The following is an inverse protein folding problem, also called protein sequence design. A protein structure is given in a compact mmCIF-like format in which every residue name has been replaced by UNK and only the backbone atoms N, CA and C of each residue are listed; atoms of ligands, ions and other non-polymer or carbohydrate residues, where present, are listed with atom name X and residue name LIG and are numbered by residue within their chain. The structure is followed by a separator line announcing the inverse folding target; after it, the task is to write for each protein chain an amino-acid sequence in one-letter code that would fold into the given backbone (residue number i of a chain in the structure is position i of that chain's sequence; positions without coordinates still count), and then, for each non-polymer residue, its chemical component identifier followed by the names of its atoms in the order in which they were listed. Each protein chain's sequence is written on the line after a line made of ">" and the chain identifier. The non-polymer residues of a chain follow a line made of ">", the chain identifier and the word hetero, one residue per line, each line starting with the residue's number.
data_IF_839996484406
#
_entry.id   IF_839996484406
#
_cell.length_a   1.000
_cell.length_b   1.000
_cell.length_c   1.000
_cell.angle_alpha   90.00
_cell.angle_beta   90.00
_cell.angle_gamma   90.00
#
_symmetry.space_group_name_H-M   'P 1'
#
loop_
_entity.id
_entity.type
_entity.pdbx_description
1 polymer ?
#
# COMPACT_ATOMS: atom_id res chain seq x y z
N UNK A 1 -21.95 14.97 -1.34
CA UNK A 1 -20.82 15.40 -0.63
C UNK A 1 -19.18 14.61 -1.44
N UNK A 2 -18.67 15.04 -1.62
CA UNK A 2 -17.10 14.52 -1.93
C UNK A 2 -17.04 13.98 -0.81
N UNK A 3 -15.91 12.99 -1.36
CA UNK A 3 -15.11 12.02 -0.18
C UNK A 3 -14.14 12.81 0.84
N UNK A 4 -13.65 13.82 0.32
CA UNK A 4 -12.91 14.61 0.89
C UNK A 4 -13.46 15.57 2.31
N UNK A 5 -14.75 16.16 1.88
CA UNK A 5 -15.50 17.38 2.26
C UNK A 5 -16.26 16.15 3.55
N UNK A 6 -16.60 14.72 3.43
CA UNK A 6 -16.91 14.33 4.33
C UNK A 6 -16.21 14.04 5.46
N UNK A 7 -14.68 13.24 5.23
CA UNK A 7 -13.46 13.50 6.18
C UNK A 7 -13.18 14.18 6.59
N UNK A 8 -13.51 15.26 6.19
CA UNK A 8 -12.88 16.85 6.65
C UNK A 8 -13.30 17.28 8.26
N UNK A 9 -15.14 17.18 7.62
CA UNK A 9 -16.42 17.35 8.46
C UNK A 9 -16.30 16.44 9.31
N UNK A 10 -16.25 15.10 9.56
CA UNK A 10 -16.30 14.14 10.23
C UNK A 10 -14.85 14.47 11.27
N UNK A 11 -13.85 14.83 10.82
CA UNK A 11 -12.43 14.73 11.49
C UNK A 11 -12.55 16.21 12.43
N UNK A 12 -13.44 17.53 11.84
CA UNK A 12 -14.17 18.73 12.63
C UNK A 12 -15.01 18.42 13.74
N UNK A 13 -15.98 17.29 13.69
CA UNK A 13 -17.00 16.69 14.46
C UNK A 13 -16.50 15.65 15.82
N UNK A 14 -15.48 14.99 15.64
CA UNK A 14 -14.91 14.18 16.28
C UNK A 14 -13.82 14.80 16.88
N UNK A 15 -12.99 15.16 16.46
CA UNK A 15 -11.30 16.02 17.64
C UNK A 15 -11.58 17.52 17.85
N UNK A 16 -12.83 18.42 17.73
CA UNK A 16 -13.44 19.73 18.00
C UNK A 16 -12.65 20.52 17.20
N UNK A 17 -11.72 20.43 16.10
CA UNK A 17 -11.12 21.33 15.44
C UNK A 17 -10.67 21.09 14.22
N UNK A 18 -10.35 22.27 12.97
CA UNK A 18 -10.01 21.75 11.72
C UNK A 18 -8.83 20.82 11.31
N UNK A 19 -9.19 20.02 10.34
CA UNK A 19 -7.84 19.26 9.86
C UNK A 19 -7.22 20.29 8.81
N UNK A 20 -5.68 20.36 9.30
CA UNK A 20 -4.93 21.31 8.52
C UNK A 20 -4.38 20.72 7.47
N UNK A 21 -4.27 19.53 6.61
CA UNK A 21 -4.12 18.96 5.85
C UNK A 21 -5.04 18.04 5.54
N UNK A 22 -5.43 17.81 4.22
CA UNK A 22 -6.14 16.54 3.37
C UNK A 22 -5.00 15.76 2.38
N UNK A 23 -5.13 14.55 2.49
CA UNK A 23 -4.05 13.45 1.82
C UNK A 23 -4.87 12.83 1.07
N UNK A 24 -4.81 12.05 -0.06
CA UNK A 24 -5.22 10.79 -0.62
C UNK A 24 -4.07 10.24 -1.54
N UNK A 25 -4.57 8.85 -1.39
CA UNK A 25 -3.66 8.01 -2.42
C UNK A 25 -4.22 7.34 -3.19
N UNK A 26 -4.06 6.87 -4.59
CA UNK A 26 -5.31 5.62 -5.51
C UNK A 26 -4.76 4.49 -5.18
N UNK A 27 -6.37 3.85 -4.93
CA UNK A 27 -6.04 2.27 -5.54
C UNK A 27 -5.20 1.89 -6.84
N UNK A 28 -5.25 0.92 -7.21
CA UNK A 28 -4.90 0.62 -8.58
C UNK A 28 -5.10 -0.76 -9.17
N UNK A 29 -4.97 -0.85 -10.78
CA UNK A 29 -5.06 -1.82 -11.32
C UNK A 29 -4.02 -2.08 -12.29
N UNK A 30 -3.74 -3.36 -12.14
CA UNK A 30 -2.58 -4.37 -13.14
C UNK A 30 -3.08 -4.10 -14.18
N UNK A 31 -2.31 -4.01 -15.35
CA UNK A 31 -2.63 -3.81 -17.13
C UNK A 31 -1.97 -5.62 -17.28
N UNK A 32 -0.70 -5.92 -16.81
CA UNK A 32 -0.32 -6.55 -16.82
C UNK A 32 1.39 -7.19 -16.26
N UNK A 33 1.70 -8.40 -15.70
CA UNK A 33 3.21 -8.58 -14.92
C UNK A 33 2.69 -9.19 -13.55
N UNK A 34 1.47 -9.79 -13.66
CA UNK A 34 0.82 -10.33 -12.32
C UNK A 34 2.13 -11.55 -11.81
N UNK A 35 2.28 -11.63 -10.51
CA UNK A 35 3.06 -12.67 -9.98
C UNK A 35 4.85 -12.34 -10.32
N UNK A 36 4.67 -11.13 -11.09
CA UNK A 36 6.66 -11.20 -11.07
C UNK A 36 7.21 -9.84 -10.60
N UNK A 37 6.13 -9.27 -9.84
CA UNK A 37 6.92 -8.38 -8.80
C UNK A 37 7.88 -8.84 -7.47
N UNK A 38 6.92 -9.42 -6.74
CA UNK A 38 8.34 -10.31 -6.13
C UNK A 38 8.68 -11.30 -6.62
N UNK A 39 8.79 -11.63 -7.84
CA UNK A 39 10.47 -12.19 -8.82
C UNK A 39 11.26 -11.10 -8.85
N UNK A 40 11.33 -10.07 -8.54
CA UNK A 40 12.42 -8.84 -9.05
C UNK A 40 11.53 -8.58 -10.82
N UNK A 41 10.80 -8.71 -11.27
CA UNK A 41 10.43 -8.99 -12.71
C UNK A 41 9.75 -7.43 -12.89
N UNK A 42 8.75 -7.29 -14.28
CA UNK A 42 8.45 -6.18 -14.69
C UNK A 42 7.23 -5.92 -14.48
N UNK A 43 6.34 -5.19 -14.16
CA UNK A 43 5.00 -4.69 -13.99
C UNK A 43 4.04 -3.21 -14.43
N UNK A 44 3.36 -3.34 -15.20
CA UNK A 44 2.71 -2.40 -16.21
C UNK A 44 1.33 -1.70 -15.00
N UNK A 45 1.39 -1.45 -14.10
CA UNK A 45 0.00 -0.66 -13.33
C UNK A 45 -1.00 0.96 -13.96
N UNK A 46 -1.74 0.90 -13.31
CA UNK A 46 -2.34 2.07 -13.59
C UNK A 46 -2.80 2.29 -12.17
N UNK A 47 -2.69 3.81 -11.86
CA UNK A 47 -3.90 4.32 -10.70
C UNK A 47 -4.94 4.85 -10.67
N UNK A 48 -6.00 4.44 -10.36
CA UNK A 48 -7.41 4.42 -10.69
C UNK A 48 -7.91 6.01 -10.20
N UNK A 49 -9.45 6.02 -10.09
CA UNK A 49 -10.03 7.01 -9.91
C UNK A 49 -10.72 6.87 -7.93
N UNK A 50 -10.31 5.87 -7.81
CA UNK A 50 -10.89 5.44 -6.62
C UNK A 50 -9.55 5.65 -5.63
N UNK A 51 -9.70 6.22 -4.03
CA UNK A 51 -8.80 6.24 -3.51
C UNK A 51 -9.28 6.34 -1.75
N UNK A 52 -8.19 6.27 -1.33
CA UNK A 52 -8.33 6.46 0.13
C UNK A 52 -7.61 8.11 0.68
N UNK A 53 -8.59 8.56 1.27
CA UNK A 53 -9.15 10.26 2.23
C UNK A 53 -8.41 10.05 3.15
N UNK A 54 -7.69 10.89 3.66
CA UNK A 54 -7.11 10.89 5.35
C UNK A 54 -7.14 12.88 5.35
N UNK A 55 -8.01 13.27 6.15
CA UNK A 55 -8.06 14.08 6.86
C UNK A 55 -7.59 14.21 8.58
N UNK A 56 -6.13 14.88 8.62
CA UNK A 56 -5.29 14.91 9.83
C UNK A 56 -4.86 16.44 10.04
N UNK A 57 -4.19 16.13 11.32
CA UNK A 57 -3.38 17.50 11.73
C UNK A 57 -2.21 17.11 13.36
N UNK A 58 -1.22 17.74 13.36
CA UNK A 58 -0.58 17.61 14.45
C UNK A 58 -0.88 17.57 15.54
N UNK A 59 -0.61 16.94 16.57
CA UNK A 59 -0.74 16.96 18.07
C UNK A 59 0.72 17.52 18.61
N UNK A 60 0.30 18.51 20.23
CA UNK A 60 1.38 18.42 20.59
C UNK A 60 2.09 17.37 21.72
N UNK A 61 1.46 16.43 22.00
CA UNK A 61 1.28 14.88 22.65
C UNK A 61 2.51 14.39 21.51
N UNK A 62 2.40 12.97 21.88
CA UNK A 62 3.05 11.54 20.99
C UNK A 62 1.94 10.75 20.78
N UNK A 63 0.57 11.12 21.01
CA UNK A 63 -0.36 9.94 20.65
C UNK A 63 -0.71 10.44 19.29
N UNK A 64 -1.12 9.26 18.85
CA UNK A 64 -1.55 8.91 17.49
C UNK A 64 -3.24 8.52 17.63
N UNK A 65 -4.15 9.12 17.28
CA UNK A 65 -5.51 8.92 16.80
C UNK A 65 -5.96 8.86 16.26
N UNK A 66 -6.50 7.65 15.65
CA UNK A 66 -7.13 7.43 14.54
C UNK A 66 -8.67 7.01 14.33
N UNK A 67 -9.42 7.35 13.40
CA UNK A 67 -10.97 7.02 13.01
C UNK A 67 -11.30 6.74 11.43
N UNK A 68 -11.46 5.48 11.66
CA UNK A 68 -12.14 4.23 10.69
C UNK A 68 -13.47 5.19 10.02
N UNK A 69 -13.80 5.60 9.41
CA UNK A 69 -14.71 6.65 9.21
C UNK A 69 -15.72 5.38 8.28
N UNK A 70 -14.99 4.25 7.66
CA UNK A 70 -16.09 2.84 7.00
C UNK A 70 -16.25 2.07 7.57
N UNK A 71 -15.64 2.37 8.33
CA UNK A 71 -15.98 1.24 9.64
C UNK A 71 -16.45 1.69 10.59
N UNK A 72 -17.70 1.97 10.71
CA UNK A 72 -18.69 2.62 12.03
C UNK A 72 -18.04 3.89 12.61
N UNK A 73 -17.13 4.20 12.09
CA UNK A 73 -16.32 5.35 12.68
C UNK A 73 -15.29 4.43 14.11
N UNK A 74 -14.81 3.25 13.59
CA UNK A 74 -14.17 2.14 14.68
C UNK A 74 -12.59 3.49 14.65
N UNK A 75 -12.10 3.17 16.11
CA UNK A 75 -11.47 3.81 16.47
C UNK A 75 -10.20 3.37 17.25
N UNK A 76 -8.75 3.66 16.96
CA UNK A 76 -7.53 3.38 17.52
C UNK A 76 -6.90 4.26 17.79
N UNK A 77 -6.08 4.28 18.97
CA UNK A 77 -4.88 4.91 19.28
C UNK A 77 -3.41 4.28 20.53
N UNK A 78 -3.15 4.70 19.92
CA UNK A 78 -1.47 4.39 20.32
C UNK A 78 -0.37 5.63 20.82
N UNK A 79 0.64 5.21 21.71
CA UNK A 79 1.45 6.04 21.88
C UNK A 79 2.79 6.14 20.70
N UNK A 80 3.83 7.14 20.21
CA UNK A 80 4.86 6.89 20.00
C UNK A 80 6.44 6.73 20.95
N UNK A 81 5.99 6.52 22.11
CA UNK A 81 6.49 6.08 23.42
C UNK A 81 6.70 4.58 23.99
N UNK A 82 5.69 3.81 23.57
CA UNK A 82 5.35 2.58 23.70
C UNK A 82 5.83 2.01 22.77
N UNK A 83 5.82 0.08 22.69
CA UNK A 83 5.69 -0.57 21.66
C UNK A 83 4.85 -0.59 21.18
N UNK A 84 4.80 -0.55 19.51
CA UNK A 84 3.59 -0.37 18.72
C UNK A 84 3.45 -1.69 18.28
N UNK A 85 2.57 -2.36 18.34
CA UNK A 85 2.46 -4.03 18.73
C UNK A 85 0.64 -4.17 17.91
N UNK A 86 1.07 -5.50 17.12
CA UNK A 86 0.02 -5.43 16.31
C UNK A 86 -1.05 -6.30 17.39
N UNK A 87 -3.00 -5.34 16.68
CA UNK A 87 -3.75 -6.04 17.13
C UNK A 87 -4.31 -7.48 16.49
N UNK A 88 -4.78 -7.98 17.15
CA UNK A 88 -5.92 -9.04 16.52
C UNK A 88 -7.33 -8.70 16.07
N UNK A 89 -7.45 -8.00 16.48
CA UNK A 89 -8.75 -6.48 15.97
C UNK A 89 -8.77 -5.65 16.27
N UNK A 90 -9.20 -4.16 15.81
CA UNK A 90 -9.98 -4.39 14.40
C UNK A 90 -8.52 -4.50 13.40
N UNK A 91 -8.64 -5.24 12.61
CA UNK A 91 -7.07 -5.72 11.41
C UNK A 91 -6.62 -4.75 10.95
N UNK A 92 -7.80 -3.45 10.60
CA UNK A 92 -7.49 -2.65 9.73
C UNK A 92 -6.18 -1.80 10.47
N UNK A 93 -6.33 -1.31 11.85
CA UNK A 93 -5.92 -1.04 12.42
C UNK A 93 -3.69 -1.14 12.43
N UNK A 94 -4.24 -2.37 12.27
CA UNK A 94 -2.16 -2.82 11.71
C UNK A 94 -1.44 -2.25 10.38
N UNK A 95 -2.71 -1.61 9.41
CA UNK A 95 -1.49 -0.80 8.41
C UNK A 95 -1.53 0.21 8.57
N UNK A 96 -2.04 0.76 9.87
CA UNK A 96 -1.85 2.09 10.56
C UNK A 96 -0.37 2.00 10.74
N UNK A 97 -1.09 1.51 12.13
CA UNK A 97 0.38 0.94 13.36
C UNK A 97 1.35 0.50 12.39
N UNK A 98 1.57 -0.38 11.39
CA UNK A 98 2.71 -0.87 10.52
C UNK A 98 3.68 -0.13 10.12
N UNK A 99 2.89 1.25 9.03
CA UNK A 99 3.38 2.45 8.63
C UNK A 99 4.24 3.19 9.68
N UNK A 100 3.38 3.56 10.60
CA UNK A 100 4.01 4.50 11.82
C UNK A 100 4.98 3.83 12.37
N UNK A 101 4.81 2.48 12.82
CA UNK A 101 6.81 1.57 13.31
C UNK A 101 7.55 1.78 12.68
N UNK A 102 7.54 1.52 11.10
CA UNK A 102 8.72 1.09 10.50
C UNK A 102 8.78 2.61 9.90
N UNK A 103 8.05 3.71 10.37
CA UNK A 103 8.46 4.78 9.73
C UNK A 103 9.30 5.31 10.54
N UNK A 104 8.73 5.29 12.39
CA UNK A 104 9.84 5.49 13.57
C UNK A 104 11.20 5.01 13.78
N UNK A 105 11.04 3.92 13.07
CA UNK A 105 12.57 3.20 12.87
C UNK A 105 13.57 4.14 11.90
N UNK A 106 12.70 4.69 10.88
CA UNK A 106 14.36 5.39 9.83
C UNK A 106 14.20 6.92 10.41
N UNK A 107 12.80 7.33 10.84
CA UNK A 107 12.70 8.90 11.46
C UNK A 107 11.71 8.75 12.11
N UNK A 108 12.49 8.97 14.14
CA UNK A 108 12.10 8.93 14.85
C UNK A 108 11.56 10.84 15.43
N UNK A 109 11.92 11.38 14.42
CA UNK A 109 11.67 13.22 14.32
C UNK A 109 9.82 13.39 13.88
N UNK A 110 9.48 13.24 14.88
CA UNK A 110 7.44 12.92 14.73
C UNK A 110 7.09 12.88 16.21
N UNK A 111 5.89 14.03 16.10
CA UNK A 111 4.83 13.48 17.07
C UNK A 111 3.59 13.09 17.08
N UNK A 112 2.24 13.48 17.33
CA UNK A 112 1.04 12.87 17.40
C UNK A 112 0.61 12.95 16.50
N UNK A 113 -0.35 12.46 16.05
CA UNK A 113 -1.39 12.76 14.71
C UNK A 113 -3.05 12.99 15.41
N UNK A 114 -3.71 13.36 14.88
CA UNK A 114 -5.38 13.11 15.07
C UNK A 114 -5.20 13.05 13.41
N UNK A 115 -5.94 11.82 12.63
CA UNK A 115 -6.38 11.51 11.94
C UNK A 115 -8.28 10.90 11.78
N UNK A 116 -8.59 11.18 10.19
CA UNK A 116 -9.79 9.85 10.02
C UNK A 116 -9.46 9.86 8.10
N UNK A 117 -9.86 8.73 8.34
CA UNK A 117 -9.67 8.04 7.66
C UNK A 117 -10.97 7.52 6.60
N UNK A 118 -11.03 7.64 5.39
CA UNK A 118 -12.18 7.43 4.55
C UNK A 118 -11.95 6.96 3.29
N UNK A 119 -12.05 5.82 2.43
CA UNK A 119 -11.95 5.48 1.09
C UNK A 119 -13.24 4.97 0.52
N UNK A 120 -13.07 4.72 -1.19
CA UNK A 120 -13.88 4.28 -2.12
C UNK A 120 -13.36 3.09 -2.60
N UNK A 121 -12.46 2.45 -1.95
CA UNK A 121 -11.55 1.55 -3.49
C UNK A 121 -12.11 0.41 -2.33
N UNK A 122 -12.50 -0.64 -3.31
CA UNK A 122 -13.46 -1.64 -2.87
C UNK A 122 -12.54 -2.55 -2.28
N UNK A 123 -12.80 -2.70 -0.93
CA UNK A 123 -11.80 -3.52 0.05
C UNK A 123 -12.18 -5.21 -0.26
N UNK A 124 -10.76 -5.54 -0.20
CA UNK A 124 -10.54 -7.09 -0.92
C UNK A 124 -11.38 -7.37 -2.57
N UNK A 125 -11.09 -6.30 -3.19
CA UNK A 125 -11.40 -6.62 -4.74
C UNK A 125 -10.01 -6.22 -5.82
N UNK A 126 -8.76 -6.96 -5.05
CA UNK A 126 -8.10 -6.74 -5.78
C UNK A 126 -7.41 -5.65 -6.33
N UNK A 127 -7.93 -3.86 -5.80
CA UNK A 127 -7.67 -2.76 -6.48
C UNK A 127 -6.73 -1.89 -5.09
N UNK A 128 -5.99 -2.76 -4.11
CA UNK A 128 -4.99 -2.40 -3.68
C UNK A 128 -5.50 -1.41 -2.58
N UNK A 129 -6.41 -1.51 -1.99
CA UNK A 129 -6.78 -0.65 -1.15
C UNK A 129 -6.11 -0.45 0.43
N UNK A 130 -5.38 -2.04 1.06
CA UNK A 130 -4.16 -1.82 2.01
C UNK A 130 -3.20 -0.28 1.38
N UNK A 131 -2.12 -0.90 0.20
CA UNK A 131 -1.49 0.15 -0.28
C UNK A 131 -1.74 1.50 -0.34
N UNK A 132 -2.72 1.72 -0.88
CA UNK A 132 -3.60 3.07 -0.79
C UNK A 132 -3.68 3.70 0.89
N UNK A 133 -4.16 2.76 1.67
CA UNK A 133 -4.21 3.38 3.02
C UNK A 133 -2.79 3.74 3.55
N UNK A 134 -1.65 2.58 3.65
CA UNK A 134 -0.21 2.35 3.90
C UNK A 134 0.46 3.92 3.28
N UNK A 135 0.33 4.50 1.88
CA UNK A 135 0.85 5.43 1.00
C UNK A 135 0.18 6.59 2.16
N UNK A 136 -0.75 6.86 2.09
CA UNK A 136 -1.31 7.94 2.28
C UNK A 136 -1.17 8.29 4.10
N UNK A 137 -1.35 7.17 5.05
CA UNK A 137 -0.82 7.07 6.38
C UNK A 137 1.08 7.89 6.10
N UNK A 138 1.55 7.40 5.26
CA UNK A 138 3.10 7.55 5.25
C UNK A 138 3.70 9.00 4.40
N UNK A 139 2.77 9.51 4.14
CA UNK A 139 2.55 10.65 3.15
C UNK A 139 1.85 11.73 4.09
N UNK A 140 0.68 11.26 5.39
CA UNK A 140 0.84 12.15 6.12
C UNK A 140 1.74 12.38 7.60
N UNK A 141 2.22 11.43 7.98
CA UNK A 141 3.44 11.68 8.48
C UNK A 141 4.50 12.46 7.89
N UNK A 142 4.68 12.15 7.06
CA UNK A 142 5.77 12.93 5.80
C UNK A 142 5.45 14.50 5.56
N UNK A 143 4.50 14.80 5.26
CA UNK A 143 3.79 16.29 5.20
C UNK A 143 3.86 16.61 6.49
N UNK A 144 2.95 16.30 7.39
CA UNK A 144 2.90 16.91 8.83
C UNK A 144 4.44 17.32 9.59
N UNK A 145 5.04 16.60 9.72
CA UNK A 145 6.54 16.88 9.73
C UNK A 145 7.57 17.16 9.31
N UNK A 146 7.33 17.23 8.06
CA UNK A 146 8.47 17.58 6.81
C UNK A 146 9.77 16.89 6.60
N UNK A 147 9.49 15.33 6.86
CA UNK A 147 10.29 14.81 6.98
C UNK A 147 11.01 14.03 5.32
N UNK A 148 12.28 14.20 5.25
CA UNK A 148 12.77 13.96 3.86
C UNK A 148 12.71 12.47 3.01
N UNK A 149 11.59 12.29 2.88
CA UNK A 149 11.31 11.13 2.12
C UNK A 149 10.09 11.57 1.16
N UNK A 150 10.73 10.95 -0.45
CA UNK A 150 10.37 10.92 -1.32
C UNK A 150 9.04 9.90 -1.36
N UNK A 151 8.68 9.73 -2.46
CA UNK A 151 6.80 8.78 -2.67
C UNK A 151 8.12 7.72 -2.58
N UNK A 152 8.45 6.98 -3.37
CA UNK A 152 9.15 6.00 -3.42
C UNK A 152 10.18 5.08 -1.86
N UNK A 153 10.53 6.32 -0.96
CA UNK A 153 10.83 5.79 0.29
C UNK A 153 9.58 5.71 1.29
N UNK A 154 8.39 6.25 0.94
CA UNK A 154 6.88 6.34 1.23
C UNK A 154 6.26 4.67 0.83
N UNK A 155 6.86 4.22 -0.46
CA UNK A 155 5.90 2.94 -0.93
C UNK A 155 6.45 2.20 -0.32
N UNK A 156 8.20 1.66 -0.10
CA UNK A 156 8.72 1.02 0.79
C UNK A 156 9.13 0.63 1.95
N UNK A 157 8.42 1.98 2.57
CA UNK A 157 8.05 2.03 4.33
C UNK A 157 6.60 1.22 3.93
N UNK A 158 5.74 1.34 3.25
CA UNK A 158 4.09 1.24 3.11
C UNK A 158 4.59 -0.48 3.20
N UNK A 159 5.03 -0.95 1.88
CA UNK A 159 5.39 -2.50 1.83
C UNK A 159 5.99 -3.19 2.60
N UNK A 160 6.97 -2.42 4.06
CA UNK A 160 7.34 -3.19 5.08
C UNK A 160 6.93 -3.60 5.88
N UNK A 161 5.33 -2.41 6.31
CA UNK A 161 4.35 -2.23 7.39
C UNK A 161 3.66 -3.59 6.98
N UNK A 162 3.14 -4.01 5.14
CA UNK A 162 2.46 -5.20 4.86
C UNK A 162 2.51 -6.35 5.42
N UNK A 163 4.00 -6.44 5.06
CA UNK A 163 4.68 -7.79 5.11
C UNK A 163 5.45 -8.35 6.18
N UNK A 164 6.27 -7.07 7.32
CA UNK A 164 7.00 -7.38 8.94
C UNK A 164 5.49 -7.11 9.74
N UNK A 165 4.41 -6.63 9.60
CA UNK A 165 3.32 -6.05 10.51
C UNK A 165 2.28 -6.60 10.48
N UNK A 166 1.59 -6.55 8.98
CA UNK A 166 0.41 -7.03 8.41
C UNK A 166 0.19 -8.63 8.69
N UNK A 167 1.53 -9.17 7.89
CA UNK A 167 1.84 -10.59 7.30
C UNK A 167 1.90 -11.05 5.87
N UNK A 168 1.39 -9.72 5.28
CA UNK A 168 1.12 -10.20 3.92
C UNK A 168 2.36 -9.84 2.88
N UNK A 169 3.38 -11.15 2.58
CA UNK A 169 4.61 -10.71 2.15
C UNK A 169 4.23 -10.62 -0.05
N UNK A 170 3.86 -9.07 -0.11
CA UNK A 170 3.77 -8.98 -1.35
C UNK A 170 4.57 -8.09 -1.72
N UNK A 171 4.67 -8.00 -3.30
CA UNK A 171 5.90 -7.13 -3.83
C UNK A 171 5.49 -5.34 -3.40
N UNK A 172 6.46 -5.11 -4.60
CA UNK A 172 6.70 -3.13 -4.27
C UNK A 172 5.66 -3.08 -5.83
N UNK A 173 4.77 -3.01 -6.29
CA UNK A 173 3.97 -2.81 -6.80
C UNK A 173 2.71 -1.66 -6.41
N UNK A 174 1.79 -2.10 -5.44
CA UNK A 174 0.96 -1.70 -5.67
C UNK A 174 0.94 -0.28 -4.54
N UNK A 175 2.37 -0.02 -3.39
CA UNK A 175 2.44 0.93 -3.35
C UNK A 175 3.17 1.87 -3.97
N UNK A 176 4.20 1.33 -4.98
CA UNK A 176 5.08 2.33 -5.79
C UNK A 176 3.94 3.32 -6.79
N UNK A 177 3.03 2.33 -7.09
CA UNK A 177 1.93 2.80 -8.43
C UNK A 177 1.04 3.69 -7.30
N UNK A 178 0.84 3.65 -5.98
CA UNK A 178 -0.20 4.68 -5.75
C UNK A 178 0.50 5.78 -5.14
N UNK A 179 1.92 5.02 -4.78
CA UNK A 179 2.54 6.73 -4.30
C UNK A 179 3.19 7.82 -5.41
N UNK A 180 3.40 7.20 -6.82
CA UNK A 180 3.89 7.98 -7.98
C UNK A 180 3.23 7.54 -9.17
N UNK A 181 1.96 7.33 -9.11
CA UNK A 181 1.00 7.23 -10.02
C UNK A 181 0.78 8.54 -10.62
N UNK A 182 0.75 9.10 -12.48
CA UNK A 182 0.60 10.20 -12.82
C UNK A 182 -1.11 9.94 -13.53
N UNK A 183 -1.30 10.98 -13.72
CA UNK A 183 -2.93 11.19 -14.72
C UNK A 183 -2.91 10.65 -16.12
N UNK A 184 -3.59 10.13 -16.78
CA UNK A 184 -3.48 9.55 -17.88
C UNK A 184 -2.25 8.73 -18.07
N UNK A 185 -1.52 8.12 -17.15
CA UNK A 185 -0.19 7.45 -17.90
C UNK A 185 -0.70 6.09 -16.76
N UNK A 186 -0.06 4.91 -17.51
CA UNK A 186 0.41 3.97 -16.84
C UNK A 186 1.91 3.61 -16.57
N UNK A 187 2.59 2.97 -15.49
CA UNK A 187 3.77 3.03 -14.84
C UNK A 187 4.40 1.72 -14.90
N UNK A 188 5.24 1.23 -16.01
CA UNK A 188 6.17 0.33 -16.11
C UNK A 188 6.94 0.44 -15.13
N UNK A 189 7.25 -0.63 -14.09
CA UNK A 189 8.28 -0.64 -12.72
C UNK A 189 8.76 -2.15 -13.63
N UNK A 190 10.57 -1.74 -12.95
CA UNK A 190 11.38 -2.60 -12.73
C UNK A 190 11.62 -3.04 -11.50
N UNK A 191 11.32 -4.11 -11.12
CA UNK A 191 10.69 -4.63 -9.43
C UNK A 191 12.28 -4.56 -8.80
N UNK A 192 13.44 -5.14 -9.35
CA UNK A 192 14.37 -5.00 -9.30
C UNK A 192 15.11 -3.33 -8.70
N UNK A 193 15.01 -3.32 -9.56
CA UNK A 193 15.84 -1.80 -9.54
C UNK A 193 15.16 -0.57 -8.86
N UNK A 194 13.83 -0.46 -9.06
CA UNK A 194 12.74 0.38 -8.96
C UNK A 194 12.56 1.57 -10.09
N UNK A 195 13.27 1.12 -10.57
CA UNK A 195 13.25 1.82 -11.68
C UNK A 195 11.99 1.97 -12.43
N UNK A 196 11.24 3.47 -12.41
CA UNK A 196 9.80 3.84 -12.88
C UNK A 196 9.94 4.40 -14.28
N UNK A 197 9.52 3.97 -15.58
CA UNK A 197 8.98 4.93 -16.34
C UNK A 197 7.35 5.00 -16.91
N UNK A 198 7.04 6.00 -16.97
CA UNK A 198 5.42 6.65 -17.18
C UNK A 198 5.19 5.94 -18.71
N UNK A 199 4.08 5.83 -18.89
CA UNK A 199 3.75 5.46 -20.38
C UNK A 199 2.11 5.68 -20.60
N UNK A 200 2.38 6.70 -21.37
CA UNK A 200 0.93 7.44 -21.57
C UNK A 200 0.21 6.41 -22.33
N UNK A 201 -1.49 6.35 -21.81
CA UNK A 201 -2.30 5.83 -21.99
C UNK A 201 -3.14 6.62 -23.15
N UNK A 202 -3.96 5.86 -24.46
CA UNK A 202 -4.26 6.48 -25.48
C UNK A 202 -6.04 6.97 -24.87
N UNK A 203 -5.81 8.22 -25.62
CA UNK A 203 -7.34 9.14 -24.80
C UNK A 203 -8.77 8.88 -25.51
N UNK A 204 -8.72 7.49 -26.30
CA UNK A 204 -9.62 6.93 -27.17
C UNK A 204 -9.78 5.14 -26.74
N UNK A 205 -8.79 5.00 -25.51
CA UNK A 205 -8.83 3.80 -25.12
C UNK A 205 -9.96 3.33 -23.40
N UNK A 206 -10.12 3.28 -22.89
CA UNK A 206 -10.63 3.20 -21.34
C UNK A 206 -10.52 1.35 -20.85
N UNK A 207 -10.11 1.65 -19.76
CA UNK A 207 -9.89 0.58 -19.11
C UNK A 207 -11.13 -0.04 -18.11
N UNK A 208 -11.38 -0.90 -18.40
CA UNK A 208 -13.00 -1.48 -17.59
C UNK A 208 -12.52 -2.86 -16.30
N UNK A 209 -12.52 -2.18 -15.35
CA UNK A 209 -12.81 -2.87 -14.36
C UNK A 209 -13.89 -4.12 -14.28
N UNK A 210 -13.83 -5.32 -14.31
CA UNK A 210 -14.79 -6.45 -13.67
C UNK A 210 -14.72 -6.78 -12.55
N UNK A 211 -15.41 -6.55 -11.31
CA UNK A 211 -15.09 -7.23 -10.45
C UNK A 211 -16.21 -8.32 -9.96
N UNK A 212 -15.69 -9.32 -10.09
CA UNK A 212 -16.62 -10.57 -9.82
C UNK A 212 -16.99 -10.97 -8.81
N UNK A 213 -17.34 -9.88 -7.69
CA UNK A 213 -18.36 -10.28 -6.62
C UNK A 213 -18.07 -11.12 -5.52
N UNK A 214 -16.84 -12.43 -6.08
CA UNK A 214 -17.01 -13.54 -5.11
C UNK A 214 -15.86 -13.30 -3.73
N UNK A 215 -16.74 -12.96 -2.66
CA UNK A 215 -15.91 -12.38 -1.21
C UNK A 215 -14.82 -14.14 -1.00
N UNK A 216 -13.62 -13.77 -1.50
CA UNK A 216 -12.54 -14.52 -0.34
C UNK A 216 -12.42 -14.07 1.03
N UNK A 217 -12.53 -15.91 1.42
CA UNK A 217 -12.29 -15.79 3.04
C UNK A 217 -11.00 -15.82 3.17
N UNK A 218 -9.56 -15.81 2.46
CA UNK A 218 -8.25 -15.95 2.56
C UNK A 218 -7.42 -15.16 1.93
N UNK A 219 -7.17 -14.92 3.51
CA UNK A 219 -6.29 -13.07 3.68
C UNK A 219 -4.71 -14.00 3.80
N UNK A 220 -4.02 -13.99 2.37
CA UNK A 220 -2.19 -13.76 2.50
C UNK A 220 -2.33 -15.29 2.37
N UNK A 221 -2.97 -16.22 2.73
CA UNK A 221 -1.77 -17.97 2.44
C UNK A 221 -1.89 -18.23 1.49
N UNK A 222 -2.67 -18.26 0.70
CA UNK A 222 -1.92 -18.15 -1.17
C UNK A 222 -1.01 -18.00 -1.88
N UNK A 223 -1.06 -16.15 -0.98
CA UNK A 223 -0.06 -15.50 -1.67
C UNK A 223 1.12 -15.78 -1.15
N UNK A 224 1.36 -15.85 -0.10
CA UNK A 224 2.68 -16.21 0.71
C UNK A 224 3.16 -17.51 0.22
N UNK A 225 2.14 -19.10 -0.23
CA UNK A 225 2.19 -20.32 -0.66
C UNK A 225 2.94 -19.42 -2.58
N UNK A 226 2.45 -19.55 -2.81
CA UNK A 226 2.52 -19.11 -4.60
C UNK A 226 4.53 -18.00 -4.68
N UNK A 227 4.64 -17.16 -3.11
CA UNK A 227 5.98 -16.57 -3.42
C UNK A 227 7.20 -17.42 -2.55
N UNK A 228 6.38 -18.99 -1.99
CA UNK A 228 7.96 -19.87 -1.09
C UNK A 228 7.67 -20.49 -2.70
N UNK A 229 6.80 -20.91 -3.40
CA UNK A 229 7.11 -22.01 -4.72
C UNK A 229 8.01 -20.97 -5.80
N UNK A 230 7.96 -19.56 -5.84
CA UNK A 230 8.61 -19.16 -7.02
C UNK A 230 10.21 -19.16 -6.10
N UNK A 231 10.43 -18.82 -5.25
CA UNK A 231 11.70 -18.50 -4.35
C UNK A 231 12.46 -19.97 -4.15
N UNK A 232 11.33 -21.19 -4.56
CA UNK A 232 11.83 -22.31 -4.47
C UNK A 232 12.54 -22.97 -5.69
N UNK A 233 11.86 -22.66 -6.59
CA UNK A 233 12.16 -22.44 -8.11
C UNK A 233 12.99 -21.84 -7.99
N UNK A 234 13.42 -20.41 -8.25
CA UNK A 234 14.80 -19.62 -8.49
C UNK A 234 15.62 -20.33 -7.41
N UNK A 235 15.88 -21.05 -6.23
CA UNK A 235 16.83 -21.73 -5.73
C UNK A 235 17.41 -23.32 -6.59
N UNK A 236 16.17 -23.39 -7.16
CA UNK A 236 16.94 -24.60 -7.90
C UNK A 236 17.44 -24.25 -8.95
N UNK A 237 17.40 -23.15 -9.48
CA UNK A 237 18.09 -22.73 -10.83
C UNK A 237 19.46 -21.84 -10.44
N UNK A 238 19.40 -21.85 -8.71
CA UNK A 238 20.55 -20.93 -7.90
C UNK A 238 20.68 -19.78 -8.75
N UNK A 239 19.60 -19.42 -8.49
CA UNK A 239 19.33 -17.76 -8.82
C UNK A 239 18.51 -17.45 -8.03
N UNK A 240 18.97 -15.87 -7.63
CA UNK A 240 18.28 -15.11 -6.44
C UNK A 240 16.78 -14.73 -6.99
N UNK A 241 16.07 -14.79 -8.10
CA UNK A 241 15.01 -14.30 -8.76
C UNK A 241 14.36 -15.02 -9.73
N UNK A 242 13.20 -15.38 -9.90
CA UNK A 242 13.19 -15.80 -10.99
C UNK A 242 13.33 -15.04 -12.58
N UNK A 243 13.69 -13.73 -12.38
CA UNK A 243 13.91 -12.58 -13.10
C UNK A 243 15.11 -13.60 -13.79
N UNK A 244 16.42 -13.72 -13.06
CA UNK A 244 17.19 -14.65 -13.67
C UNK A 244 17.21 -15.98 -14.17
N UNK A 245 15.85 -16.82 -14.80
CA UNK A 245 16.16 -17.71 -15.03
C UNK A 245 15.42 -17.55 -16.71
N UNK A 246 16.10 -17.83 -17.78
CA UNK A 246 15.89 -17.58 -18.91
C UNK A 246 14.67 -18.14 -19.52
N UNK A 247 13.72 -18.28 -20.06
CA UNK A 247 12.73 -19.10 -21.01
C UNK A 247 13.37 -20.41 -21.40
N UNK A 248 14.79 -20.71 -21.95
CA UNK A 248 15.38 -21.91 -22.72
C UNK A 248 16.03 -23.12 -21.47
N UNK A 249 16.67 -22.01 -20.16
CA UNK A 249 16.81 -22.83 -18.93
C UNK A 249 15.76 -23.23 -18.07
N UNK A 250 14.52 -22.56 -18.16
CA UNK A 250 13.35 -23.51 -17.35
C UNK A 250 13.00 -24.39 -18.29
N UNK A 251 12.66 -24.65 -19.42
CA UNK A 251 12.39 -25.33 -20.63
C UNK A 251 13.01 -26.57 -20.40
N UNK A 252 14.03 -26.31 -20.40
CA UNK A 252 15.07 -27.57 -20.68
C UNK A 252 14.96 -28.02 -19.31
N UNK A 253 14.47 -27.79 -17.62
CA UNK A 253 14.67 -28.29 -16.65
C UNK A 253 13.20 -28.53 -16.21
N UNK A 254 12.16 -27.90 -16.66
CA UNK A 254 10.62 -28.00 -16.43
C UNK A 254 10.19 -29.22 -15.50
N UNK A 255 10.84 -30.56 -16.38
CA UNK A 255 10.23 -31.76 -16.15
C UNK A 255 10.66 -31.97 -14.53
N UNK A 256 11.89 -31.65 -13.76
CA UNK A 256 12.20 -31.56 -12.49
C UNK A 256 11.60 -30.41 -11.53
N UNK A 257 10.80 -29.73 -12.16
CA UNK A 257 10.01 -29.57 -11.03
C UNK A 257 9.01 -29.97 -10.69
N UNK A 258 8.03 -29.92 -9.24
CA UNK A 258 7.15 -30.47 -8.89
C UNK A 258 6.23 -29.74 -9.13
#
# INVERSE_FOLDING_TARGET
>A
MSLKTITQQLFSDTFGYAATHTIQAPGRVNLIGEHTDYNDGFVLPCAIDYQTVIACARRDDRQIRVVAADYENAQDTFSLDEEIVSLQEPMWANYVRGVVKHLQQRHADFGGIDMVISGNVPQGAGLSSSASLEVAVGTVVQQLYNLPLDGAAIAVNGQEAENQFVGCNCGIMDQLISALGRKDHAMLLDCRTLGTRPVSMPEDIAVVIINSNFRRTLVGSEYNTRREQCEAGARFFNKKALRDVELAEFEAAQAQLD
#
